data_IF_245248326193
#
_entry.id   IF_245248326193
#
_cell.length_a   1.000
_cell.length_b   1.000
_cell.length_c   1.000
_cell.angle_alpha   90.00
_cell.angle_beta   90.00
_cell.angle_gamma   90.00
#
_symmetry.space_group_name_H-M   'P 1'
#
loop_
_entity.id
_entity.type
_entity.pdbx_description
1 polymer ?
#
# COMPACT_ATOMS: atom_id res chain seq x y z
N UNK A 1 10.27 24.02 32.12
CA UNK A 1 11.35 24.12 30.80
C UNK A 1 11.46 25.62 30.22
N UNK A 2 13.16 25.83 30.28
CA UNK A 2 13.36 26.94 28.98
C UNK A 2 12.96 26.97 27.61
N UNK A 3 12.95 27.90 27.04
CA UNK A 3 12.85 27.55 25.47
C UNK A 3 14.32 26.81 24.88
N UNK A 4 14.93 26.85 25.40
CA UNK A 4 16.77 26.67 24.97
C UNK A 4 16.43 24.70 25.24
N UNK A 5 15.68 24.35 26.34
CA UNK A 5 15.33 23.24 26.45
C UNK A 5 14.42 22.41 25.98
N UNK A 6 13.69 22.86 25.30
CA UNK A 6 12.34 22.56 24.58
C UNK A 6 12.68 22.24 22.98
N UNK A 7 13.67 22.89 22.76
CA UNK A 7 14.27 22.96 21.72
C UNK A 7 15.20 22.27 21.14
N UNK A 8 16.21 21.80 22.35
CA UNK A 8 16.44 21.13 22.09
C UNK A 8 16.25 19.66 22.24
N UNK A 9 15.09 19.18 23.16
CA UNK A 9 13.87 17.89 22.78
C UNK A 9 13.57 17.64 21.71
N UNK A 10 13.06 19.06 21.05
CA UNK A 10 12.74 18.98 19.49
C UNK A 10 13.40 18.48 18.31
N UNK A 11 14.79 19.24 18.35
CA UNK A 11 15.81 18.91 17.85
C UNK A 11 16.30 17.26 17.45
N UNK A 12 16.24 16.87 18.52
CA UNK A 12 16.15 15.31 19.30
C UNK A 12 15.01 14.31 18.87
N UNK A 13 14.10 14.67 18.75
CA UNK A 13 12.77 13.62 17.89
C UNK A 13 12.47 14.40 16.83
N UNK A 14 12.98 15.48 16.21
CA UNK A 14 12.31 15.91 14.51
C UNK A 14 12.51 14.54 13.55
N UNK A 15 13.46 13.82 13.82
CA UNK A 15 13.37 13.15 12.90
C UNK A 15 12.64 11.84 13.32
N UNK A 16 11.78 11.35 14.21
CA UNK A 16 10.53 10.96 14.47
C UNK A 16 9.38 11.40 13.88
N UNK A 17 8.85 10.97 12.57
CA UNK A 17 7.56 11.73 11.76
C UNK A 17 7.36 10.49 11.14
N UNK A 18 5.91 10.49 10.70
CA UNK A 18 5.31 9.49 10.28
C UNK A 18 5.23 8.68 8.76
N UNK A 19 6.05 10.39 8.48
CA UNK A 19 6.34 9.94 6.69
C UNK A 19 7.48 9.00 6.44
N UNK A 20 8.32 8.52 7.73
CA UNK A 20 9.38 7.79 7.96
C UNK A 20 9.24 6.22 8.65
N UNK A 21 8.29 6.40 9.38
CA UNK A 21 7.71 5.47 10.21
C UNK A 21 8.59 4.43 9.82
N UNK A 22 7.89 3.80 8.77
CA UNK A 22 8.83 2.48 8.51
C UNK A 22 10.25 1.99 8.02
N UNK A 23 10.62 3.21 8.01
CA UNK A 23 12.13 3.28 7.35
C UNK A 23 13.02 3.20 9.09
N UNK A 24 12.27 3.52 10.06
CA UNK A 24 12.63 3.79 11.23
C UNK A 24 12.05 2.22 11.84
N UNK A 25 11.39 1.96 11.82
CA UNK A 25 11.04 0.20 11.95
C UNK A 25 11.83 -0.52 11.50
N UNK A 26 12.21 -0.37 9.85
CA UNK A 26 13.67 -1.13 9.31
C UNK A 26 14.91 -1.53 10.24
N UNK A 27 15.05 -0.41 10.02
CA UNK A 27 16.38 0.20 10.89
C UNK A 27 16.43 -0.70 12.03
N UNK A 28 15.59 -0.04 13.37
CA UNK A 28 15.15 -0.97 14.63
C UNK A 28 15.24 -2.33 14.91
N UNK A 29 14.59 -2.93 13.14
CA UNK A 29 14.37 -4.37 13.45
C UNK A 29 16.11 -5.22 12.83
N UNK A 30 16.79 -4.21 11.93
CA UNK A 30 18.45 -4.43 11.46
C UNK A 30 19.29 -4.15 12.84
N UNK A 31 18.76 -3.17 13.80
CA UNK A 31 19.36 -3.24 15.40
C UNK A 31 19.56 -4.33 16.23
N UNK A 32 18.25 -4.72 16.02
CA UNK A 32 17.87 -5.98 16.74
C UNK A 32 18.52 -7.40 16.59
N UNK A 33 18.93 -7.71 15.39
CA UNK A 33 19.77 -8.00 15.21
C UNK A 33 21.15 -8.18 14.90
N UNK A 34 21.67 -7.01 14.52
CA UNK A 34 22.52 -6.53 14.98
C UNK A 34 23.53 -4.99 15.27
N UNK A 35 23.13 -5.11 16.35
CA UNK A 35 23.61 -3.60 16.67
C UNK A 35 24.55 -2.75 16.23
N UNK A 36 25.79 -3.24 15.52
CA UNK A 36 26.35 -2.34 14.94
C UNK A 36 26.24 -2.13 13.52
N UNK A 37 25.34 -2.58 13.08
CA UNK A 37 24.22 -2.17 11.73
C UNK A 37 23.90 -0.58 11.14
N UNK A 38 23.67 0.17 12.55
CA UNK A 38 23.87 1.51 12.75
C UNK A 38 24.37 2.09 13.66
N UNK A 39 24.43 3.76 13.31
CA UNK A 39 25.46 4.54 13.96
C UNK A 39 25.10 4.88 15.10
N UNK A 40 25.73 5.56 16.41
CA UNK A 40 26.00 5.11 17.70
C UNK A 40 24.69 6.36 17.95
N UNK A 41 23.98 6.79 17.09
CA UNK A 41 22.92 7.93 17.81
C UNK A 41 21.87 7.01 18.08
N UNK A 42 21.54 6.04 16.37
CA UNK A 42 20.48 5.01 16.86
C UNK A 42 20.58 3.91 17.42
N UNK A 43 21.89 3.67 17.88
CA UNK A 43 21.94 2.49 19.38
C UNK A 43 21.88 3.16 20.60
N UNK A 44 22.16 4.41 20.66
CA UNK A 44 21.59 5.00 21.66
C UNK A 44 19.80 5.14 22.19
N UNK A 45 19.75 5.39 21.29
CA UNK A 45 18.15 5.82 20.93
C UNK A 45 17.13 4.15 21.16
N UNK A 46 17.94 3.37 20.42
CA UNK A 46 17.13 2.10 20.08
C UNK A 46 17.47 1.54 21.76
N UNK A 47 18.28 1.62 22.54
CA UNK A 47 19.32 0.81 23.88
C UNK A 47 17.89 1.66 24.34
N UNK A 48 17.25 2.96 24.06
CA UNK A 48 16.28 3.87 25.40
C UNK A 48 15.32 3.49 25.07
N UNK A 49 14.41 2.83 24.66
CA UNK A 49 13.08 2.56 24.14
C UNK A 49 12.28 0.78 25.03
N UNK A 50 13.36 0.09 25.07
CA UNK A 50 13.17 -1.31 26.03
C UNK A 50 11.90 -1.73 25.36
N UNK A 51 11.75 -1.93 24.26
CA UNK A 51 10.55 -2.52 23.63
C UNK A 51 11.09 -4.35 23.03
N UNK A 52 10.61 -5.02 23.41
CA UNK A 52 10.30 -6.65 23.22
C UNK A 52 10.74 -6.65 21.43
N UNK A 53 12.16 -7.42 21.27
CA UNK A 53 12.36 -7.55 20.10
C UNK A 53 11.70 -8.48 19.01
N UNK A 54 10.16 -9.09 19.63
CA UNK A 54 9.34 -9.28 18.86
C UNK A 54 8.54 -8.70 18.34
N UNK A 55 8.28 -7.41 19.33
CA UNK A 55 7.53 -6.47 18.64
C UNK A 55 8.31 -5.29 17.55
N UNK A 56 8.96 -5.21 17.87
CA UNK A 56 10.26 -4.82 16.89
C UNK A 56 9.50 -5.49 15.37
N UNK A 57 10.05 -6.31 15.50
CA UNK A 57 10.17 -7.57 14.33
C UNK A 57 8.51 -7.19 14.04
N UNK A 58 7.82 -7.53 14.61
CA UNK A 58 6.15 -7.44 14.06
C UNK A 58 5.84 -5.93 13.85
N UNK A 59 6.18 -4.98 13.65
CA UNK A 59 6.00 -3.63 13.64
C UNK A 59 7.09 -3.40 12.11
N UNK A 60 8.14 -4.11 12.09
CA UNK A 60 8.87 -3.96 10.67
C UNK A 60 7.96 -4.35 9.92
N UNK A 61 7.51 -5.86 10.25
CA UNK A 61 6.59 -6.93 9.17
C UNK A 61 5.33 -6.05 8.52
N UNK A 62 5.12 -4.74 8.77
CA UNK A 62 3.72 -4.16 8.70
C UNK A 62 2.22 -4.43 9.59
N UNK A 63 1.64 -4.15 9.09
CA UNK A 63 0.11 -3.91 9.79
C UNK A 63 -0.40 -5.13 9.68
N UNK A 64 -0.79 -5.83 10.35
CA UNK A 64 -1.60 -7.22 9.89
C UNK A 64 -2.96 -7.24 9.34
N UNK A 65 -3.27 -6.12 9.64
CA UNK A 65 -4.27 -5.95 8.56
C UNK A 65 -4.29 -5.52 7.07
N UNK A 66 -2.49 -5.40 6.26
CA UNK A 66 -2.69 -5.32 5.37
C UNK A 66 -2.96 -6.21 4.66
N UNK A 67 -3.93 -5.99 3.37
CA UNK A 67 -4.37 -6.73 2.77
C UNK A 67 -3.75 -6.40 0.88
N UNK A 68 -2.50 -7.00 -0.07
CA UNK A 68 -2.48 -7.25 -0.91
C UNK A 68 -3.34 -6.65 -2.14
N UNK A 69 -4.83 -6.89 -2.04
CA UNK A 69 -5.22 -6.79 -2.98
C UNK A 69 -6.74 -5.52 -2.74
N UNK A 70 -6.47 -5.06 -1.19
CA UNK A 70 -7.10 -3.64 -1.39
C UNK A 70 -6.71 -2.28 -1.41
N UNK A 71 -8.22 -1.58 -1.59
CA UNK A 71 -9.47 -1.55 -1.78
C UNK A 71 -9.54 -2.20 -3.01
N UNK A 72 -10.56 -3.56 -2.73
CA UNK A 72 -11.04 -4.00 -3.78
C UNK A 72 -11.72 -2.94 -4.58
N UNK A 73 -11.11 -2.51 -6.17
CA UNK A 73 -11.96 -1.82 -6.77
C UNK A 73 -13.14 -2.67 -7.82
N UNK A 74 -14.43 -2.18 -7.36
CA UNK A 74 -15.76 -2.67 -7.72
C UNK A 74 -15.55 -2.63 -9.16
N UNK A 75 -16.09 -3.41 -9.80
CA UNK A 75 -15.88 -4.15 -11.35
C UNK A 75 -16.95 -4.72 -11.67
N UNK A 76 -18.40 -4.15 -11.25
CA UNK A 76 -19.80 -4.29 -11.82
C UNK A 76 -20.47 -2.82 -12.76
N UNK A 77 -21.47 -3.01 -13.07
CA UNK A 77 -22.16 -2.58 -14.11
C UNK A 77 -22.71 -1.47 -13.60
N UNK A 78 -22.88 -1.28 -11.89
CA UNK A 78 -23.41 -0.49 -11.68
C UNK A 78 -22.29 0.73 -11.30
N UNK A 79 -21.08 0.23 -10.92
CA UNK A 79 -19.65 1.26 -10.52
C UNK A 79 -19.51 1.54 -12.37
N UNK A 80 -19.23 1.00 -13.21
CA UNK A 80 -19.25 1.34 -14.22
C UNK A 80 -20.20 2.56 -15.17
N UNK A 81 -21.05 2.27 -14.78
CA UNK A 81 -22.47 3.38 -14.66
C UNK A 81 -22.08 4.70 -14.19
N UNK A 82 -21.44 4.88 -12.72
CA UNK A 82 -20.91 5.50 -12.14
C UNK A 82 -19.39 6.48 -12.31
N UNK A 83 -18.74 5.63 -12.56
CA UNK A 83 -17.51 6.10 -12.76
C UNK A 83 -17.05 6.11 -14.70
N UNK A 84 -17.88 5.29 -15.62
CA UNK A 84 -17.67 5.58 -16.79
C UNK A 84 -16.33 4.64 -17.47
N UNK A 85 -16.27 3.46 -16.91
CA UNK A 85 -15.16 2.52 -17.05
C UNK A 85 -15.83 1.57 -17.19
N UNK A 86 -16.25 1.29 -18.66
CA UNK A 86 -16.95 0.18 -19.24
C UNK A 86 -16.78 -1.03 -20.15
N UNK A 87 -14.63 -0.71 -20.09
CA UNK A 87 -14.03 -1.44 -20.71
C UNK A 87 -14.02 -3.24 -20.65
N UNK A 88 -14.28 -3.52 -19.52
CA UNK A 88 -14.84 -4.48 -19.55
C UNK A 88 -15.86 -5.47 -19.37
N UNK A 89 -16.84 -4.86 -19.70
CA UNK A 89 -17.94 -5.05 -20.16
C UNK A 89 -18.42 -4.84 -21.56
N UNK A 90 -17.89 -3.86 -22.23
CA UNK A 90 -17.71 -3.86 -23.81
C UNK A 90 -17.41 -5.28 -23.98
N UNK A 91 -16.08 -5.67 -23.53
CA UNK A 91 -15.35 -7.17 -24.25
C UNK A 91 -16.42 -8.01 -23.54
N UNK A 92 -16.90 -7.62 -22.70
CA UNK A 92 -17.69 -9.63 -22.12
C UNK A 92 -19.41 -9.31 -23.35
N UNK A 93 -19.87 -8.22 -23.59
CA UNK A 93 -20.85 -7.97 -24.42
C UNK A 93 -20.43 -8.19 -25.85
N UNK A 94 -19.43 -7.64 -26.14
CA UNK A 94 -19.01 -8.07 -27.63
C UNK A 94 -18.67 -9.51 -27.80
N UNK A 95 -17.71 -9.88 -27.07
CA UNK A 95 -17.48 -11.64 -27.20
C UNK A 95 -19.18 -12.41 -27.20
N UNK A 96 -20.06 -12.30 -26.59
CA UNK A 96 -21.61 -12.46 -26.23
C UNK A 96 -22.13 -12.47 -27.67
N UNK A 97 -22.43 -11.11 -28.10
CA UNK A 97 -22.89 -10.31 -29.48
C UNK A 97 -21.96 -11.51 -30.72
N UNK A 98 -20.87 -11.47 -30.98
CA UNK A 98 -20.02 -12.57 -31.90
C UNK A 98 -20.66 -13.75 -31.93
N UNK A 99 -20.36 -14.13 -30.29
CA UNK A 99 -20.56 -15.74 -30.38
C UNK A 99 -22.25 -16.33 -30.81
N UNK A 100 -23.18 -15.31 -30.74
CA UNK A 100 -24.62 -15.23 -31.04
C UNK A 100 -24.78 -15.06 -32.25
N UNK A 101 -24.39 -14.27 -33.22
CA UNK A 101 -24.09 -13.71 -34.63
C UNK A 101 -23.50 -14.96 -35.20
N UNK A 102 -22.31 -15.65 -34.64
CA UNK A 102 -22.37 -16.64 -35.20
C UNK A 102 -22.81 -18.01 -35.22
N UNK A 103 -23.49 -18.15 -34.30
CA UNK A 103 -24.66 -19.11 -33.78
C UNK A 103 -25.78 -18.70 -35.27
N UNK A 104 -26.01 -17.99 -35.07
CA UNK A 104 -27.50 -17.71 -36.18
C UNK A 104 -26.78 -17.48 -37.71
N UNK A 105 -25.56 -17.67 -37.86
CA UNK A 105 -25.04 -17.44 -39.36
C UNK A 105 -24.74 -16.50 -39.89
N UNK A 106 -25.11 -15.02 -38.93
CA UNK A 106 -24.44 -13.79 -39.66
C UNK A 106 -23.21 -13.14 -39.14
N UNK A 107 -22.46 -12.92 -40.10
CA UNK A 107 -21.28 -12.14 -39.58
C UNK A 107 -21.33 -10.55 -38.86
N UNK A 108 -21.28 -10.64 -38.02
CA UNK A 108 -20.97 -8.82 -37.41
C UNK A 108 -19.87 -8.54 -37.63
N UNK A 109 -19.42 -7.22 -37.68
CA UNK A 109 -17.94 -6.27 -37.76
C UNK A 109 -17.88 -5.78 -36.52
N UNK A 110 -16.66 -5.41 -36.08
CA UNK A 110 -16.16 -4.93 -34.84
C UNK A 110 -16.39 -3.80 -34.66
N UNK A 111 -17.23 -2.90 -35.86
CA UNK A 111 -17.51 -1.48 -36.01
C UNK A 111 -19.00 -1.30 -35.39
N UNK A 112 -19.69 -2.52 -35.37
CA UNK A 112 -21.13 -2.69 -35.14
C UNK A 112 -21.51 -2.84 -33.93
N UNK A 113 -20.32 -3.69 -33.00
CA UNK A 113 -20.49 -4.36 -31.78
C UNK A 113 -19.86 -2.94 -30.70
N UNK A 114 -19.08 -1.96 -31.41
CA UNK A 114 -18.56 -0.85 -30.73
C UNK A 114 -19.56 0.78 -30.62
N UNK A 115 -20.69 0.44 -31.52
CA UNK A 115 -21.44 1.58 -31.27
C UNK A 115 -22.32 1.44 -30.36
#
# INVERSE_FOLDING_TARGET
>A
MSRQDANAAFALSSFLNGTNATYIDDIYARFERDPSSVDAEWQEFFKSLKDSPDDVQKNAAGPSWERANWPIAPRDDLTSALDGNWTRVEKVVGTKLSAKAAEKGQAVSEAELQQ
#
